data_IF_488406238043
#
_entry.id   IF_488406238043
#
_cell.length_a   1.000
_cell.length_b   1.000
_cell.length_c   1.000
_cell.angle_alpha   90.00
_cell.angle_beta   90.00
_cell.angle_gamma   90.00
#
_symmetry.space_group_name_H-M   'P 1'
#
loop_
_entity.id
_entity.type
_entity.pdbx_description
1 polymer ?
#
# COMPACT_ATOMS: atom_id res chain seq x y z
N UNK A 1 28.65 -7.29 1.41
CA UNK A 1 27.93 -7.55 2.72
C UNK A 1 27.43 -6.65 3.31
N UNK A 2 26.19 -6.66 3.51
CA UNK A 2 25.76 -6.35 5.13
C UNK A 2 24.46 -5.85 5.06
N UNK A 3 23.28 -6.75 5.78
CA UNK A 3 22.61 -6.30 6.57
C UNK A 3 22.37 -7.11 7.67
N UNK A 4 22.83 -7.20 8.70
CA UNK A 4 22.57 -8.21 9.75
C UNK A 4 22.20 -9.67 9.08
N UNK A 5 23.31 -9.74 7.69
CA UNK A 5 22.76 -10.91 7.15
C UNK A 5 21.72 -10.76 5.71
N UNK A 6 20.90 -9.53 5.89
CA UNK A 6 20.44 -9.50 4.47
C UNK A 6 20.53 -8.38 3.30
N UNK A 7 21.28 -8.14 3.03
CA UNK A 7 21.38 -7.12 2.40
C UNK A 7 22.19 -7.33 0.88
N UNK A 8 21.83 -7.09 -0.36
CA UNK A 8 21.82 -7.40 -1.82
C UNK A 8 22.47 -6.07 -2.53
N UNK A 9 23.24 -5.73 -2.76
CA UNK A 9 23.44 -4.50 -3.41
C UNK A 9 24.28 -4.73 -4.73
N UNK A 10 24.00 -4.03 -5.46
CA UNK A 10 24.49 -3.78 -7.18
C UNK A 10 24.65 -2.68 -7.37
N UNK A 11 25.05 -2.25 -8.75
CA UNK A 11 25.20 -1.10 -9.12
C UNK A 11 23.73 -0.17 -9.67
N UNK A 12 22.89 -1.27 -10.02
CA UNK A 12 21.58 -0.22 -9.92
C UNK A 12 20.65 -0.68 -9.06
N UNK A 13 20.59 -1.44 -8.58
CA UNK A 13 19.84 -2.64 -7.73
C UNK A 13 20.32 -2.77 -5.88
N UNK A 14 19.72 -2.37 -5.10
CA UNK A 14 20.14 -2.50 -3.81
C UNK A 14 18.73 -3.30 -2.76
N UNK A 15 18.73 -4.29 -2.53
CA UNK A 15 17.33 -5.13 -1.83
C UNK A 15 18.01 -4.83 -0.18
N UNK A 16 17.39 -3.44 0.22
CA UNK A 16 17.60 -3.88 1.64
C UNK A 16 15.71 -4.14 2.65
N UNK A 17 16.12 -4.69 3.91
CA UNK A 17 15.09 -4.69 4.55
C UNK A 17 14.85 -2.98 5.02
N UNK A 18 13.80 -2.87 5.28
CA UNK A 18 13.08 -1.04 5.09
C UNK A 18 11.61 -1.45 5.57
N UNK A 19 11.56 -0.76 6.73
CA UNK A 19 10.43 -1.18 7.30
C UNK A 19 9.90 0.45 7.35
N UNK A 20 8.65 0.46 6.66
CA UNK A 20 7.39 1.86 5.92
C UNK A 20 6.84 2.35 7.60
N UNK A 21 6.75 3.29 8.45
CA UNK A 21 6.15 3.67 9.38
C UNK A 21 4.77 4.69 8.84
N UNK A 22 4.74 5.19 7.52
CA UNK A 22 4.03 5.97 6.55
C UNK A 22 4.30 6.91 6.14
N UNK A 23 5.89 7.05 5.71
CA UNK A 23 6.79 8.64 5.39
C UNK A 23 5.45 9.23 4.19
N UNK A 24 4.99 7.81 3.42
CA UNK A 24 4.03 8.68 2.29
C UNK A 24 3.02 9.57 2.70
N UNK A 25 2.53 9.51 4.01
CA UNK A 25 1.40 10.02 4.62
C UNK A 25 1.73 11.04 5.74
N UNK A 26 3.27 11.20 5.37
CA UNK A 26 3.89 12.53 6.46
C UNK A 26 2.98 13.57 6.82
N UNK A 27 2.62 14.43 5.67
CA UNK A 27 1.61 15.55 5.83
C UNK A 27 0.18 15.17 7.02
N UNK A 28 0.04 14.18 7.39
CA UNK A 28 -0.83 13.60 7.69
C UNK A 28 -0.41 12.86 8.68
N UNK A 29 0.50 12.96 9.21
CA UNK A 29 1.33 12.31 10.38
C UNK A 29 0.18 12.57 11.98
N UNK A 30 -0.01 13.89 11.90
CA UNK A 30 -0.81 14.13 12.85
C UNK A 30 -2.73 12.97 13.71
N UNK A 31 -2.87 11.85 12.50
CA UNK A 31 -3.38 11.41 12.45
C UNK A 31 -2.46 10.26 13.05
N UNK A 32 -1.24 9.84 13.50
CA UNK A 32 -0.72 8.88 14.27
C UNK A 32 -1.58 7.04 13.92
N UNK A 33 -2.23 6.90 14.73
CA UNK A 33 -2.70 5.58 14.89
C UNK A 33 -3.95 5.28 13.82
N UNK A 34 -4.59 6.41 13.77
CA UNK A 34 -5.41 6.01 13.17
C UNK A 34 -5.29 6.95 11.54
N UNK A 35 -3.92 6.47 11.36
CA UNK A 35 -3.70 6.82 9.77
C UNK A 35 -4.50 5.04 9.24
N UNK A 36 -4.05 4.13 9.88
CA UNK A 36 -4.53 2.70 9.30
C UNK A 36 -5.85 2.78 8.78
N UNK A 37 -6.91 3.53 9.61
CA UNK A 37 -7.75 3.58 9.45
C UNK A 37 -8.61 4.41 8.45
N UNK A 38 -7.87 5.54 7.51
CA UNK A 38 -7.70 6.48 7.03
C UNK A 38 -7.84 5.82 5.32
N UNK A 39 -6.81 4.78 5.87
CA UNK A 39 -5.89 3.91 4.57
C UNK A 39 -6.97 2.86 4.31
N UNK A 40 -8.02 2.48 5.12
CA UNK A 40 -9.05 1.40 5.09
C UNK A 40 -10.38 1.91 4.56
N UNK A 41 -10.50 2.98 4.96
CA UNK A 41 -11.69 4.52 4.23
C UNK A 41 -11.70 4.49 2.65
N UNK A 42 -10.18 4.79 2.47
CA UNK A 42 -9.83 4.95 1.02
C UNK A 42 -9.80 3.61 0.36
N UNK A 43 -9.72 2.69 0.69
CA UNK A 43 -9.78 1.00 -0.23
C UNK A 43 -11.39 0.81 0.17
N UNK A 44 -12.08 0.76 1.31
CA UNK A 44 -13.32 0.90 1.15
C UNK A 44 -13.96 1.66 -0.14
N UNK A 45 -14.29 2.95 0.21
CA UNK A 45 -14.55 3.55 -0.71
C UNK A 45 -14.14 3.55 -2.14
N UNK A 46 -13.54 3.44 -2.43
CA UNK A 46 -12.71 2.66 -3.99
C UNK A 46 -13.63 1.77 -4.50
N UNK A 47 -13.56 0.42 -3.55
CA UNK A 47 -13.97 -0.91 -3.54
C UNK A 47 -15.34 -0.64 -3.87
N UNK A 48 -16.56 0.27 -2.89
CA UNK A 48 -17.88 0.62 -3.31
C UNK A 48 -18.23 1.37 -4.89
N UNK A 49 -17.06 1.82 -4.57
CA UNK A 49 -17.31 3.04 -6.33
C UNK A 49 -17.42 1.70 -7.32
N UNK A 50 -15.96 0.98 -7.44
CA UNK A 50 -16.09 0.16 -8.40
C UNK A 50 -16.98 -0.87 -8.64
N UNK A 51 -17.62 -0.98 -7.45
CA UNK A 51 -18.79 -2.17 -7.03
C UNK A 51 -19.84 -1.61 -8.07
N UNK A 52 -19.98 -0.16 -7.89
CA UNK A 52 -21.46 0.41 -8.56
C UNK A 52 -21.07 0.82 -9.86
N UNK A 53 -20.05 1.42 -10.56
CA UNK A 53 -19.08 1.71 -11.83
C UNK A 53 -19.07 0.46 -12.26
N UNK A 54 -19.83 -0.86 -12.23
CA UNK A 54 -19.09 -2.08 -13.26
C UNK A 54 -18.37 -1.56 -14.44
N UNK A 55 -18.88 -1.10 -15.43
CA UNK A 55 -18.60 -0.70 -16.89
C UNK A 55 -16.96 -0.44 -16.41
N UNK A 56 -16.80 1.24 -15.65
CA UNK A 56 -15.62 1.38 -14.95
C UNK A 56 -14.42 0.19 -14.56
N UNK A 57 -15.20 -0.51 -14.24
CA UNK A 57 -14.44 -1.69 -13.43
C UNK A 57 -14.01 -2.90 -14.11
N UNK A 58 -15.05 -2.90 -15.36
CA UNK A 58 -14.68 -4.47 -16.69
C UNK A 58 -13.72 -3.95 -17.46
N UNK A 59 -13.87 -2.72 -17.22
CA UNK A 59 -12.54 -1.66 -18.28
C UNK A 59 -11.44 -2.15 -17.85
N UNK A 60 -10.99 -1.84 -16.91
CA UNK A 60 -9.54 -1.39 -16.07
C UNK A 60 -9.46 -2.83 -15.22
N UNK A 61 -9.90 -3.86 -15.51
CA UNK A 61 -10.13 -4.65 -13.94
C UNK A 61 -8.79 -5.51 -14.02
N UNK A 62 -7.82 -5.20 -14.33
CA UNK A 62 -6.35 -5.87 -14.43
C UNK A 62 -5.67 -4.15 -13.77
N UNK A 63 -5.70 -3.09 -13.58
CA UNK A 63 -5.23 -1.99 -13.05
C UNK A 63 -6.38 -1.44 -11.80
N UNK A 64 -7.32 -1.90 -11.67
CA UNK A 64 -7.96 -2.08 -10.29
C UNK A 64 -7.69 -2.88 -9.62
N UNK A 65 -7.05 -4.54 -9.81
CA UNK A 65 -7.19 -5.88 -9.29
C UNK A 65 -5.36 -5.57 -8.79
N UNK A 66 -4.38 -5.18 -9.43
CA UNK A 66 -3.16 -4.62 -8.93
C UNK A 66 -3.54 -3.16 -7.87
N UNK A 67 -3.84 -2.07 -7.95
CA UNK A 67 -4.43 -1.22 -7.04
C UNK A 67 -4.91 -2.45 -5.35
N UNK A 68 -5.77 -2.52 -5.77
CA UNK A 68 -6.72 -3.22 -4.42
C UNK A 68 -5.79 -4.33 -3.88
N UNK A 69 -5.15 -5.31 -4.84
CA UNK A 69 -4.13 -5.82 -3.94
C UNK A 69 -2.91 -5.38 -3.62
N UNK A 70 -2.25 -4.41 -4.31
CA UNK A 70 -1.13 -3.72 -2.99
C UNK A 70 -1.62 -3.09 -1.97
N UNK A 71 -3.11 -2.12 -2.09
CA UNK A 71 -3.62 -1.30 -1.27
C UNK A 71 -3.88 -2.42 -0.01
N UNK A 72 -4.98 -3.54 -0.20
CA UNK A 72 -5.19 -4.20 0.81
C UNK A 72 -4.07 -4.81 1.60
N UNK A 73 -2.48 -5.41 1.00
CA UNK A 73 -1.88 -6.22 1.46
C UNK A 73 -0.97 -5.18 2.26
N UNK A 74 -0.48 -4.23 2.07
CA UNK A 74 0.00 -3.05 2.50
C UNK A 74 -0.72 -2.33 3.63
N UNK A 75 -1.92 -2.25 3.79
CA UNK A 75 -2.97 -1.97 5.06
C UNK A 75 -3.11 -3.80 5.99
N UNK A 76 -2.63 -4.70 5.64
CA UNK A 76 -3.19 -6.04 6.55
C UNK A 76 -1.58 -5.80 6.76
N UNK A 77 -0.82 -5.27 6.35
CA UNK A 77 0.68 -4.69 7.45
C UNK A 77 0.56 -3.84 8.39
N UNK A 78 -0.08 -3.20 8.14
CA UNK A 78 -0.14 -2.34 9.48
C UNK A 78 -1.08 -2.29 9.98
N UNK A 79 -1.89 -3.14 10.89
CA UNK A 79 -2.66 -3.83 11.26
C UNK A 79 -1.88 -5.30 12.28
N UNK A 80 -1.24 -5.48 11.60
CA UNK A 80 -0.57 -7.03 11.82
C UNK A 80 0.70 -6.22 12.81
#
# INVERSE_FOLDING_TARGET
LTLAGLRWQSEYLDLTYALNTGVAFSMLSFLEHNLKYLHLALIGVLFIYLFWQKTLLKTHNIAFGMMLGAGVSNLLDRFI
#
